data_IF_611314385349
#
_entry.id   IF_611314385349
#
_cell.length_a   1.000
_cell.length_b   1.000
_cell.length_c   1.000
_cell.angle_alpha   90.00
_cell.angle_beta   90.00
_cell.angle_gamma   90.00
#
_symmetry.space_group_name_H-M   'P 1'
#
loop_
_entity.id
_entity.type
_entity.pdbx_description
1 polymer ?
#
# COMPACT_ATOMS: atom_id res chain seq x y z
N UNK A 1 15.27 13.99 -7.17
CA UNK A 1 15.30 15.45 -7.46
C UNK A 1 14.36 16.48 -7.47
N UNK A 2 14.37 17.43 -6.37
CA UNK A 2 13.24 17.64 -5.66
C UNK A 2 13.03 19.17 -6.62
N UNK A 3 11.79 18.95 -7.16
CA UNK A 3 11.51 19.74 -8.06
C UNK A 3 10.38 20.81 -7.48
N UNK A 4 9.96 21.58 -5.92
CA UNK A 4 9.88 21.88 -5.15
C UNK A 4 10.99 23.36 -4.66
N UNK A 5 12.54 22.08 -4.68
CA UNK A 5 13.87 23.25 -4.43
C UNK A 5 13.96 23.69 -5.77
N UNK A 6 14.07 23.00 -6.97
CA UNK A 6 14.18 23.73 -8.34
C UNK A 6 12.99 24.71 -8.16
N UNK A 7 11.83 24.93 -8.60
CA UNK A 7 11.09 26.24 -8.62
C UNK A 7 11.51 27.38 -7.23
N UNK A 8 12.40 26.75 -6.43
CA UNK A 8 12.49 27.79 -5.49
C UNK A 8 13.67 28.12 -6.02
N UNK A 9 14.73 28.13 -6.39
CA UNK A 9 15.61 28.27 -6.94
C UNK A 9 15.21 29.48 -7.94
N UNK A 10 14.36 28.79 -8.69
CA UNK A 10 14.45 29.91 -10.23
C UNK A 10 13.67 31.15 -9.58
N UNK A 11 12.33 31.55 -8.79
CA UNK A 11 11.67 32.23 -7.96
C UNK A 11 13.15 33.22 -7.49
N UNK A 12 14.36 32.75 -6.53
CA UNK A 12 14.91 33.10 -5.94
C UNK A 12 15.98 33.95 -6.93
N UNK A 13 15.97 33.40 -8.55
CA UNK A 13 16.70 33.90 -9.45
C UNK A 13 15.38 35.15 -9.82
N UNK A 14 14.37 34.79 -10.31
CA UNK A 14 12.98 35.96 -10.42
C UNK A 14 13.09 36.83 -9.49
N UNK A 15 13.59 37.08 -8.42
CA UNK A 15 13.49 38.05 -7.35
C UNK A 15 15.19 39.11 -7.63
N UNK A 16 16.18 38.24 -7.79
CA UNK A 16 17.25 38.61 -8.17
C UNK A 16 17.23 39.88 -9.62
N UNK A 17 16.16 39.38 -10.52
CA UNK A 17 15.70 39.64 -11.93
C UNK A 17 14.85 40.73 -11.68
N UNK A 18 14.08 40.61 -10.62
CA UNK A 18 12.53 42.27 -10.20
C UNK A 18 13.84 43.35 -9.63
N UNK A 19 14.93 42.83 -8.92
CA UNK A 19 15.46 44.12 -8.36
C UNK A 19 16.31 44.53 -9.27
N UNK A 20 17.17 44.14 -10.11
CA UNK A 20 17.70 44.41 -11.13
C UNK A 20 17.01 45.19 -12.04
N UNK A 21 15.53 45.13 -12.50
CA UNK A 21 14.43 45.37 -13.33
C UNK A 21 13.93 47.21 -12.70
N UNK A 22 14.16 47.02 -11.64
CA UNK A 22 13.87 48.45 -10.86
C UNK A 22 15.06 49.34 -11.16
N UNK A 23 15.99 48.93 -11.52
CA UNK A 23 17.34 49.82 -12.00
C UNK A 23 17.16 50.45 -13.65
N UNK A 24 16.28 49.30 -14.73
CA UNK A 24 16.45 49.08 -16.03
C UNK A 24 15.30 50.55 -16.84
N UNK A 25 14.49 51.01 -15.93
CA UNK A 25 13.96 51.87 -16.23
C UNK A 25 12.64 51.53 -17.02
N UNK A 26 12.92 50.78 -17.98
CA UNK A 26 12.04 49.56 -18.82
C UNK A 26 10.72 49.52 -18.10
N UNK A 27 9.17 49.55 -18.58
CA UNK A 27 7.93 49.13 -18.17
C UNK A 27 7.84 47.65 -18.47
N UNK A 28 8.26 47.00 -19.93
CA UNK A 28 7.81 45.74 -20.25
C UNK A 28 8.49 44.74 -19.75
N UNK A 29 10.00 45.13 -19.48
CA UNK A 29 11.23 44.14 -18.72
C UNK A 29 10.61 44.09 -17.71
N UNK A 30 10.05 44.95 -16.68
CA UNK A 30 9.79 44.90 -15.40
C UNK A 30 8.11 44.03 -15.45
N UNK A 31 7.53 44.24 -16.68
CA UNK A 31 6.13 43.23 -16.64
C UNK A 31 6.59 41.99 -17.21
N UNK A 32 7.46 41.32 -17.86
CA UNK A 32 7.90 40.17 -18.24
C UNK A 32 8.38 39.48 -16.67
N UNK A 33 9.26 40.23 -16.07
CA UNK A 33 9.56 39.60 -14.95
C UNK A 33 8.62 39.57 -13.85
N UNK A 34 7.64 40.51 -13.58
CA UNK A 34 6.53 39.81 -12.69
C UNK A 34 5.93 38.95 -13.41
N UNK A 35 5.73 39.02 -14.58
CA UNK A 35 4.81 37.47 -15.15
C UNK A 35 5.55 36.41 -14.84
N UNK A 36 7.08 36.45 -15.18
CA UNK A 36 7.68 34.97 -14.90
C UNK A 36 7.64 34.45 -13.29
N UNK A 37 7.66 35.54 -12.37
CA UNK A 37 7.43 35.06 -11.06
C UNK A 37 6.27 34.80 -10.63
N UNK A 38 5.01 35.54 -10.99
CA UNK A 38 3.96 34.85 -10.71
C UNK A 38 3.74 33.11 -11.35
N UNK A 39 3.84 33.11 -12.53
CA UNK A 39 4.59 31.76 -13.04
C UNK A 39 4.95 30.67 -12.28
N UNK A 40 5.82 31.00 -11.52
CA UNK A 40 7.46 30.16 -10.75
C UNK A 40 6.39 30.21 -9.67
N UNK A 41 5.73 31.28 -9.05
CA UNK A 41 4.99 30.63 -8.06
C UNK A 41 3.67 29.62 -7.85
N UNK A 42 2.94 29.95 -8.81
CA UNK A 42 1.94 29.14 -9.25
C UNK A 42 2.17 27.50 -9.71
N UNK A 43 3.21 27.58 -10.35
CA UNK A 43 3.99 26.38 -10.99
C UNK A 43 4.49 25.31 -9.36
N UNK A 44 4.91 26.20 -8.78
CA UNK A 44 5.21 25.59 -6.78
C UNK A 44 4.30 24.93 -6.35
N UNK A 45 3.48 25.68 -6.23
CA UNK A 45 2.05 25.63 -5.72
C UNK A 45 1.46 24.27 -6.00
N UNK A 46 1.54 23.77 -7.53
CA UNK A 46 0.62 23.04 -8.45
C UNK A 46 1.38 21.60 -7.97
N UNK A 47 3.09 22.11 -8.22
CA UNK A 47 3.75 20.76 -8.02
C UNK A 47 3.75 20.37 -6.18
N UNK A 48 3.31 21.24 -5.58
CA UNK A 48 3.28 21.04 -3.96
C UNK A 48 1.70 20.22 -4.32
N UNK A 49 0.95 20.25 -4.85
CA UNK A 49 -0.31 19.70 -5.09
C UNK A 49 -0.55 18.04 -5.41
N UNK A 50 0.25 18.07 -6.43
CA UNK A 50 0.83 16.81 -7.49
C UNK A 50 1.29 15.93 -6.65
N UNK A 51 2.58 16.76 -5.41
CA UNK A 51 3.52 15.75 -4.82
C UNK A 51 2.26 15.03 -3.64
N UNK A 52 1.09 15.49 -2.74
CA UNK A 52 0.58 15.28 -1.85
C UNK A 52 -0.97 14.39 -2.88
N UNK A 53 -0.97 14.13 -4.37
CA UNK A 53 -2.22 13.64 -4.52
C UNK A 53 -0.47 12.11 -4.88
N UNK A 54 0.49 11.96 -5.30
CA UNK A 54 1.58 11.19 -5.89
C UNK A 54 1.84 10.39 -4.46
N UNK A 55 1.48 10.76 -3.37
CA UNK A 55 1.87 10.35 -2.00
C UNK A 55 0.53 9.46 -1.55
N UNK A 56 -0.51 10.34 -1.57
CA UNK A 56 -1.96 9.55 -1.52
C UNK A 56 -2.05 8.35 -2.67
N UNK A 57 -1.58 8.27 -3.64
CA UNK A 57 -2.15 7.23 -4.72
C UNK A 57 -1.23 6.02 -4.11
N UNK A 58 0.02 6.62 -4.08
CA UNK A 58 1.27 5.75 -3.73
C UNK A 58 0.53 4.70 -2.28
N UNK A 59 0.20 5.20 -1.54
CA UNK A 59 -0.19 4.65 -0.23
C UNK A 59 -1.62 3.58 -0.35
N UNK A 60 -2.66 4.53 -1.53
CA UNK A 60 -3.59 3.67 -1.94
C UNK A 60 -3.19 2.20 -2.87
N UNK A 61 -2.15 2.24 -3.56
CA UNK A 61 -1.28 1.21 -4.34
C UNK A 61 -0.98 0.17 -3.37
N UNK A 62 -0.37 0.45 -2.29
CA UNK A 62 0.63 -0.50 -0.97
C UNK A 62 -0.61 -1.27 -0.52
N UNK A 63 -1.98 0.08 0.10
CA UNK A 63 -3.63 -0.95 0.60
C UNK A 63 -3.82 -1.70 -0.18
N UNK A 64 -3.89 -1.42 -1.89
CA UNK A 64 -4.73 -2.45 -2.55
C UNK A 64 -3.55 -3.71 -3.17
N UNK A 65 -2.54 -3.84 -3.00
CA UNK A 65 -1.77 -4.47 -2.98
C UNK A 65 -1.76 -5.50 -1.92
N UNK A 66 -1.87 -5.04 -0.83
CA UNK A 66 -2.49 -5.95 0.19
C UNK A 66 -2.94 -6.97 0.16
N UNK A 67 -4.64 -6.07 -0.29
CA UNK A 67 -5.86 -6.60 -0.42
C UNK A 67 -5.42 -7.59 -1.67
N UNK A 68 -5.00 -7.37 -2.99
CA UNK A 68 -4.88 -8.27 -3.40
C UNK A 68 -4.34 -9.49 -3.03
N UNK A 69 -3.06 -9.27 -2.55
CA UNK A 69 -2.51 -10.59 -2.10
C UNK A 69 -3.05 -11.11 -1.05
N UNK A 70 -3.63 -10.35 -0.28
CA UNK A 70 -5.08 -11.40 0.71
C UNK A 70 -5.94 -11.97 -0.11
N UNK A 71 -6.63 -11.68 -1.11
CA UNK A 71 -7.43 -12.25 -1.95
C UNK A 71 -6.28 -13.36 -2.65
N UNK A 72 -5.22 -13.42 -3.47
CA UNK A 72 -4.65 -14.23 -4.33
C UNK A 72 -4.28 -15.68 -3.62
N UNK A 73 -4.34 -15.18 -2.17
CA UNK A 73 -4.52 -16.39 -1.56
C UNK A 73 -6.22 -17.08 -1.54
N UNK A 74 -5.87 -17.74 -2.63
CA UNK A 74 -7.58 -18.42 -3.16
C UNK A 74 -8.71 -18.83 -2.13
N UNK A 75 -9.57 -18.67 -1.96
CA UNK A 75 -10.82 -18.77 -1.01
C UNK A 75 -10.67 -20.51 -0.91
N UNK A 76 -10.53 -20.60 0.53
CA UNK A 76 -10.76 -22.35 1.45
C UNK A 76 -12.79 -22.61 1.12
N UNK A 77 -12.32 -23.82 0.72
CA UNK A 77 -13.70 -24.65 0.72
C UNK A 77 -13.45 -25.09 2.25
N UNK A 78 -14.93 -24.89 2.99
CA UNK A 78 -15.12 -25.41 4.16
C UNK A 78 -15.41 -27.14 4.02
N UNK A 79 -15.09 -28.20 4.58
CA UNK A 79 -15.56 -29.39 4.19
C UNK A 79 -16.38 -29.81 5.20
N UNK A 80 -16.83 -31.52 5.54
CA UNK A 80 -17.79 -31.92 6.26
C UNK A 80 -16.81 -32.58 7.63
N UNK A 81 -15.76 -32.37 7.76
CA UNK A 81 -14.24 -32.39 8.44
C UNK A 81 -14.20 -31.22 9.19
N UNK A 82 -14.83 -29.99 9.15
CA UNK A 82 -14.66 -28.89 9.63
C UNK A 82 -13.44 -28.66 9.33
N UNK A 83 -12.88 -28.37 8.26
CA UNK A 83 -11.69 -28.15 8.01
C UNK A 83 -11.69 -27.59 6.63
N UNK A 84 -10.66 -26.49 6.43
CA UNK A 84 -10.28 -25.72 5.14
C UNK A 84 -9.47 -26.78 4.10
N UNK A 85 -10.37 -26.36 2.50
CA UNK A 85 -9.07 -27.18 1.41
C UNK A 85 -8.93 -25.82 0.89
N UNK A 86 -8.05 -25.18 0.36
CA UNK A 86 -7.60 -24.49 -1.07
C UNK A 86 -7.38 -25.68 -2.26
N UNK A 87 -8.12 -24.81 -3.44
CA UNK A 87 -8.59 -24.96 -4.79
C UNK A 87 -6.59 -25.51 -5.69
N UNK A 88 -6.26 -26.62 -5.90
CA UNK A 88 -5.27 -26.96 -6.35
C UNK A 88 -4.02 -27.54 -5.33
N UNK A 89 -4.58 -27.04 -3.91
CA UNK A 89 -3.68 -27.74 -3.02
C UNK A 89 -3.60 -29.38 -2.04
N UNK A 90 -3.36 -30.49 -2.14
CA UNK A 90 -3.52 -31.33 -1.48
C UNK A 90 -3.30 -31.27 -0.03
N UNK A 91 -4.03 -30.92 0.84
CA UNK A 91 -3.99 -31.47 2.29
C UNK A 91 -5.08 -30.60 3.06
N UNK A 92 -5.60 -30.38 4.18
CA UNK A 92 -6.17 -30.07 5.31
C UNK A 92 -5.54 -28.78 6.13
N UNK A 93 -6.35 -27.45 5.80
CA UNK A 93 -6.30 -26.29 6.68
C UNK A 93 -6.73 -26.06 7.51
N UNK A 94 -6.38 -25.15 8.50
CA UNK A 94 -6.40 -25.03 9.77
C UNK A 94 -7.74 -24.18 9.41
N UNK A 95 -9.14 -23.67 9.96
CA UNK A 95 -9.67 -22.76 9.80
C UNK A 95 -9.80 -21.35 11.04
N UNK A 96 -9.16 -21.83 12.04
CA UNK A 96 -8.86 -20.70 12.53
C UNK A 96 -7.99 -20.06 12.18
N UNK A 97 -6.99 -20.28 11.85
CA UNK A 97 -5.82 -19.71 11.71
C UNK A 97 -5.83 -18.88 10.09
N UNK A 98 -6.68 -19.73 9.20
CA UNK A 98 -7.75 -18.84 8.12
C UNK A 98 -8.14 -17.54 8.45
N UNK A 99 -9.35 -17.59 9.28
CA UNK A 99 -10.07 -16.66 9.53
C UNK A 99 -9.95 -15.45 10.37
N UNK A 100 -8.93 -15.67 10.97
CA UNK A 100 -8.33 -14.97 11.75
C UNK A 100 -7.06 -14.21 11.40
N UNK A 101 -6.54 -14.33 10.90
CA UNK A 101 -5.49 -13.91 10.26
C UNK A 101 -4.73 -14.13 8.66
N UNK A 102 -5.65 -15.42 8.08
CA UNK A 102 -5.57 -15.37 6.55
C UNK A 102 -4.14 -16.50 6.16
N UNK A 103 -4.33 -17.11 7.51
CA UNK A 103 -2.78 -17.89 7.44
C UNK A 103 -2.94 -19.11 6.65
N UNK A 104 -2.43 -19.82 5.78
CA UNK A 104 -2.60 -21.26 5.26
C UNK A 104 -1.99 -22.32 5.63
N UNK A 105 -2.29 -22.23 7.26
CA UNK A 105 -1.55 -23.20 8.48
C UNK A 105 -2.10 -24.86 7.61
N UNK A 106 -0.93 -25.73 7.31
CA UNK A 106 -1.60 -26.94 6.90
C UNK A 106 -1.48 -27.65 8.48
N UNK A 107 -2.85 -28.88 8.60
CA UNK A 107 -2.87 -29.68 9.78
C UNK A 107 -2.32 -30.75 9.67
N UNK A 108 -2.03 -31.22 10.76
CA UNK A 108 -1.04 -32.43 11.03
C UNK A 108 -1.40 -33.71 11.20
N UNK A 109 -1.54 -35.09 11.12
CA UNK A 109 -2.32 -36.15 11.21
C UNK A 109 -1.97 -36.17 13.12
N UNK A 110 -2.80 -36.84 13.72
CA UNK A 110 -3.06 -37.26 15.18
C UNK A 110 -2.89 -38.70 14.85
N UNK A 111 -2.12 -39.51 16.17
CA UNK A 111 -1.58 -40.61 16.37
C UNK A 111 -3.37 -41.00 16.58
N UNK A 112 -3.97 -42.32 15.97
CA UNK A 112 -4.96 -43.37 16.43
C UNK A 112 -4.97 -43.38 17.62
N UNK A 113 -4.61 -43.37 18.57
CA UNK A 113 -4.57 -43.80 20.10
C UNK A 113 -5.03 -42.48 20.43
N UNK A 114 -5.06 -41.13 19.81
CA UNK A 114 -5.34 -39.82 20.43
C UNK A 114 -6.50 -39.05 19.53
N UNK A 115 -6.91 -39.86 18.56
CA UNK A 115 -8.78 -39.44 17.42
C UNK A 115 -9.36 -39.15 18.56
N UNK A 116 -9.70 -39.36 19.57
CA UNK A 116 -11.06 -39.19 20.75
C UNK A 116 -10.85 -36.98 20.94
N UNK A 117 -9.22 -37.04 20.98
CA UNK A 117 -9.38 -35.10 20.55
C UNK A 117 -9.19 -34.67 18.98
N UNK A 118 -9.56 -35.69 17.79
CA UNK A 118 -9.69 -34.96 16.64
C UNK A 118 -8.74 -35.94 15.89
N UNK A 119 -8.88 -36.19 14.48
CA UNK A 119 -8.17 -36.82 13.72
C UNK A 119 -6.71 -35.69 13.32
N UNK A 120 -6.73 -34.66 13.01
CA UNK A 120 -6.03 -34.00 12.77
C UNK A 120 -5.84 -32.99 13.54
N UNK A 121 -4.39 -31.91 14.06
CA UNK A 121 -4.08 -30.78 14.54
C UNK A 121 -3.33 -29.66 14.27
N UNK A 122 -3.45 -28.62 14.05
CA UNK A 122 -2.93 -27.08 13.89
C UNK A 122 -1.88 -27.15 14.64
N UNK A 123 -0.55 -26.95 14.31
CA UNK A 123 0.73 -26.74 14.88
C UNK A 123 0.84 -25.58 15.30
N UNK A 124 0.31 -24.66 14.39
CA UNK A 124 0.23 -23.24 15.31
C UNK A 124 -0.81 -22.53 15.85
N UNK A 125 -1.93 -23.27 16.55
CA UNK A 125 -2.61 -22.39 17.17
C UNK A 125 -3.20 -23.61 18.52
N UNK A 126 -3.16 -25.39 17.41
CA UNK A 126 -3.18 -26.49 18.83
C UNK A 126 -4.65 -26.92 18.85
N UNK A 127 -5.16 -26.17 17.71
CA UNK A 127 -6.82 -26.62 17.92
C UNK A 127 -6.92 -27.96 16.96
N UNK A 128 -7.96 -28.82 17.47
CA UNK A 128 -7.97 -30.20 16.74
C UNK A 128 -9.24 -30.23 15.96
N UNK A 129 -8.93 -30.89 14.96
CA UNK A 129 -10.38 -31.39 13.71
C UNK A 129 -10.72 -32.86 13.90
N UNK A 130 -12.00 -32.97 13.41
CA UNK A 130 -12.52 -33.82 12.92
C UNK A 130 -12.95 -34.96 14.11
N UNK A 131 -13.22 -34.73 15.03
CA UNK A 131 -13.85 -35.67 16.26
C UNK A 131 -15.56 -35.96 15.51
N UNK A 132 -15.32 -37.47 15.73
CA UNK A 132 -15.97 -38.21 15.48
C UNK A 132 -17.11 -38.25 16.67
N UNK A 133 -18.23 -37.40 16.59
CA UNK A 133 -19.64 -38.12 17.64
C UNK A 133 -19.79 -38.82 18.11
#
# INVERSE_FOLDING_TARGET
MDIIAILQQALDASNKLRDLAKKVGDADFKMIVADLHSALGDAKLESGELKMKLAAAQEQIVLLQAQVKQKAVGQPTYTNEGVYSFEGETGRFCTSCWDVGDRRVRLSNVSSDFHFAGKWMCPKCNAYYGAED
#
